data_IF_772034709514
#
_entry.id   IF_772034709514
#
_cell.length_a   1.000
_cell.length_b   1.000
_cell.length_c   1.000
_cell.angle_alpha   90.00
_cell.angle_beta   90.00
_cell.angle_gamma   90.00
#
_symmetry.space_group_name_H-M   'P 1'
#
loop_
_entity.id
_entity.type
_entity.pdbx_description
1 polymer ?
#
# COMPACT_ATOMS: atom_id res chain seq x y z
N UNK A 1 -8.40 -9.35 21.88
CA UNK A 1 -6.98 -8.78 20.55
C UNK A 1 -8.08 -8.49 19.77
N UNK A 2 -8.73 -7.58 19.55
CA UNK A 2 -9.55 -6.83 18.59
C UNK A 2 -8.96 -6.62 17.22
N UNK A 3 -8.06 -6.87 16.64
CA UNK A 3 -7.57 -6.22 15.11
C UNK A 3 -8.83 -5.90 14.43
N UNK A 4 -9.98 -5.73 14.70
CA UNK A 4 -11.01 -5.64 13.61
C UNK A 4 -10.79 -4.09 13.11
N UNK A 5 -10.53 -3.55 13.36
CA UNK A 5 -10.78 -1.51 13.42
C UNK A 5 -9.48 -0.99 13.35
N UNK A 6 -8.87 -1.01 12.40
CA UNK A 6 -7.32 0.08 11.75
C UNK A 6 -8.42 1.27 12.41
N UNK A 7 -8.18 1.85 13.12
CA UNK A 7 -8.49 3.17 13.63
C UNK A 7 -7.70 3.97 13.60
N UNK A 8 -8.30 4.50 12.07
CA UNK A 8 -7.84 5.56 11.07
C UNK A 8 -6.75 6.17 11.04
N UNK A 9 -6.30 6.68 12.22
CA UNK A 9 -5.29 7.83 12.35
C UNK A 9 -4.23 7.42 14.04
N UNK A 10 -4.19 6.27 14.29
CA UNK A 10 -3.40 5.97 15.38
C UNK A 10 -1.89 5.98 14.72
N UNK A 11 -1.50 6.00 13.67
CA UNK A 11 -0.21 5.96 13.15
C UNK A 11 0.53 7.10 13.33
N UNK A 12 -0.44 8.30 13.43
CA UNK A 12 -0.27 9.57 13.30
C UNK A 12 0.38 10.03 15.13
N UNK A 13 0.18 9.16 15.91
CA UNK A 13 0.79 9.49 17.47
C UNK A 13 1.62 8.20 17.83
N UNK A 14 2.47 7.86 16.43
CA UNK A 14 3.72 6.85 16.05
C UNK A 14 4.69 7.70 15.40
N UNK A 15 5.27 8.37 16.40
CA UNK A 15 6.49 9.26 16.08
C UNK A 15 7.81 8.93 14.81
N UNK A 16 8.30 7.37 15.30
CA UNK A 16 8.97 6.84 14.57
C UNK A 16 8.71 6.26 13.33
N UNK A 17 7.31 5.99 13.39
CA UNK A 17 6.67 5.79 11.97
C UNK A 17 6.53 7.04 11.13
N UNK A 18 6.27 7.81 11.80
CA UNK A 18 5.78 9.19 11.07
C UNK A 18 7.53 9.71 10.24
N UNK A 19 8.58 9.79 11.85
CA UNK A 19 9.59 10.16 10.99
C UNK A 19 10.07 9.54 9.57
N UNK A 20 9.91 8.32 9.43
CA UNK A 20 10.50 7.49 8.31
C UNK A 20 9.22 7.51 7.33
N UNK A 21 8.25 8.47 6.84
CA UNK A 21 7.71 8.22 6.02
C UNK A 21 6.69 10.01 5.80
N UNK A 22 7.22 10.92 6.61
CA UNK A 22 6.61 12.29 6.51
C UNK A 22 6.57 12.65 5.08
N UNK A 23 7.94 12.29 4.43
CA UNK A 23 7.86 12.95 2.98
C UNK A 23 7.30 12.47 2.16
N UNK A 24 6.38 11.27 2.13
CA UNK A 24 5.42 10.73 1.39
C UNK A 24 4.26 10.94 1.95
N UNK A 25 3.85 10.91 2.93
CA UNK A 25 2.74 11.31 3.48
C UNK A 25 2.65 12.97 3.50
N UNK A 26 3.70 13.74 3.31
CA UNK A 26 3.25 15.15 3.01
C UNK A 26 3.22 15.39 1.62
N UNK A 27 3.81 14.57 0.66
CA UNK A 27 3.64 14.73 -0.74
C UNK A 27 2.60 14.73 -1.63
N UNK A 28 2.29 15.66 -2.50
CA UNK A 28 1.12 15.93 -3.28
C UNK A 28 0.23 15.42 -3.73
N UNK A 29 1.26 14.57 -4.75
CA UNK A 29 0.64 12.87 -5.51
C UNK A 29 0.09 12.45 -4.75
N UNK A 30 1.04 12.09 -3.35
CA UNK A 30 0.15 10.86 -2.29
C UNK A 30 -1.12 11.45 -1.42
N UNK A 31 -1.17 12.87 -1.63
CA UNK A 31 -2.32 13.29 -0.68
C UNK A 31 -3.56 12.80 -2.26
N UNK A 32 -2.95 13.31 -3.50
CA UNK A 32 -4.11 12.62 -4.15
C UNK A 32 -5.16 12.13 -4.62
N UNK A 33 -4.55 10.83 -3.64
CA UNK A 33 -5.04 9.55 -3.72
C UNK A 33 -6.42 9.56 -3.05
N UNK A 34 -6.42 10.44 -2.04
CA UNK A 34 -7.98 10.69 -1.53
C UNK A 34 -9.04 10.48 -2.81
N UNK A 35 -8.81 10.80 -3.60
CA UNK A 35 -10.08 11.41 -4.89
C UNK A 35 -9.79 9.62 -5.74
N UNK A 36 -8.93 8.86 -5.54
CA UNK A 36 -9.11 7.66 -6.56
C UNK A 36 -9.83 6.25 -5.47
N UNK A 37 -10.54 5.58 -5.99
CA UNK A 37 -11.91 4.92 -4.81
C UNK A 37 -10.98 3.68 -5.37
N UNK A 38 -10.59 2.78 -4.27
CA UNK A 38 -9.80 1.68 -3.88
C UNK A 38 -10.53 -0.02 -3.39
N UNK A 39 -11.48 0.11 -2.16
CA UNK A 39 -12.47 -0.93 -1.69
C UNK A 39 -13.63 -0.39 -1.33
N UNK A 40 -14.42 -0.88 -2.37
CA UNK A 40 -15.86 0.06 -1.70
C UNK A 40 -15.83 1.19 -1.42
N UNK A 41 -15.94 1.58 -0.12
CA UNK A 41 -16.24 3.52 0.44
C UNK A 41 -14.27 4.02 0.81
N UNK A 42 -13.43 2.95 0.64
CA UNK A 42 -12.14 3.57 0.75
C UNK A 42 -11.03 4.10 -0.26
N UNK A 43 -10.76 4.78 -0.30
CA UNK A 43 -9.55 5.39 -1.32
C UNK A 43 -8.15 4.75 -0.68
N UNK A 44 -7.98 4.92 -2.05
CA UNK A 44 -6.39 3.97 -2.18
C UNK A 44 -5.59 4.82 -0.94
N UNK A 45 -5.38 6.30 -0.62
CA UNK A 45 -4.27 6.59 0.09
C UNK A 45 -4.41 6.14 1.80
N UNK A 46 -6.04 6.08 2.09
CA UNK A 46 -6.89 5.42 3.16
C UNK A 46 -5.99 4.06 3.34
N UNK A 47 -6.55 3.34 2.42
CA UNK A 47 -5.54 1.62 1.85
C UNK A 47 -3.86 1.66 2.39
N UNK A 48 -3.37 2.72 1.48
CA UNK A 48 -1.73 2.53 1.97
C UNK A 48 -1.31 2.58 2.78
N UNK A 49 -2.16 3.51 3.76
CA UNK A 49 -1.93 4.33 5.03
C UNK A 49 -2.06 2.90 6.06
N UNK A 50 -3.07 1.98 6.05
CA UNK A 50 -3.71 1.31 6.68
C UNK A 50 -2.25 -0.14 6.34
N UNK A 51 -2.20 -0.53 5.26
CA UNK A 51 -1.06 -1.46 4.93
C UNK A 51 0.04 -1.34 5.97
N UNK A 52 0.33 -0.11 4.85
CA UNK A 52 1.62 0.52 5.91
C UNK A 52 2.22 0.44 6.96
N UNK A 53 1.07 0.99 7.97
CA UNK A 53 1.10 0.69 9.40
C UNK A 53 0.88 -0.36 9.94
N UNK A 54 0.57 -1.31 9.56
CA UNK A 54 -0.45 -2.49 10.17
C UNK A 54 1.31 -3.29 9.74
N UNK A 55 1.91 -3.11 8.82
CA UNK A 55 3.14 -4.12 8.14
C UNK A 55 4.25 -3.23 9.17
N UNK A 56 4.32 -2.22 9.05
CA UNK A 56 5.35 -1.70 9.91
C UNK A 56 5.46 -2.17 11.35
N UNK A 57 4.54 -2.31 11.92
CA UNK A 57 4.05 -2.65 12.93
C UNK A 57 4.81 -4.29 13.53
N UNK A 58 4.04 -5.43 12.33
CA UNK A 58 4.48 -6.58 12.29
C UNK A 58 5.77 -6.77 12.24
N UNK A 59 6.63 -5.90 11.16
CA UNK A 59 8.07 -6.40 10.87
C UNK A 59 8.71 -5.65 12.17
N UNK A 60 8.23 -4.39 12.56
CA UNK A 60 9.02 -4.04 13.44
C UNK A 60 9.58 -4.97 15.03
N UNK A 61 7.99 -5.39 15.28
CA UNK A 61 8.22 -6.75 16.45
C UNK A 61 8.96 -7.92 15.80
N UNK A 62 9.39 -7.99 14.68
CA UNK A 62 9.73 -9.34 14.29
C UNK A 62 11.30 -8.71 14.06
N UNK A 63 11.81 -7.69 14.23
CA UNK A 63 12.63 -6.82 13.89
C UNK A 63 13.71 -7.12 12.43
N UNK A 64 12.68 -7.14 11.75
CA UNK A 64 12.92 -6.95 10.20
C UNK A 64 12.58 -5.69 9.80
N UNK A 65 13.31 -5.36 8.53
CA UNK A 65 13.68 -3.55 7.99
C UNK A 65 12.03 -3.01 7.88
N UNK A 66 11.56 -2.94 8.97
CA UNK A 66 10.19 -1.90 9.21
C UNK A 66 10.02 -0.52 8.75
N UNK A 67 11.53 0.44 8.62
CA UNK A 67 11.54 1.63 7.55
C UNK A 67 11.25 1.15 6.22
N UNK A 68 11.82 0.49 5.69
CA UNK A 68 11.74 0.36 3.85
C UNK A 68 10.25 -0.24 4.52
N UNK A 69 9.97 -1.18 4.85
CA UNK A 69 8.25 -1.36 4.79
C UNK A 69 7.18 -0.36 4.86
N UNK A 70 8.05 0.35 6.08
CA UNK A 70 6.47 1.59 6.12
C UNK A 70 6.26 2.19 4.60
N UNK A 71 7.52 2.61 4.16
CA UNK A 71 7.60 3.56 3.17
C UNK A 71 7.16 2.56 1.99
N UNK A 72 7.44 1.65 1.24
CA UNK A 72 7.68 0.86 0.45
C UNK A 72 5.98 0.14 -0.24
N UNK A 73 5.42 0.09 1.46
CA UNK A 73 3.89 -0.19 1.69
C UNK A 73 2.92 0.85 1.79
N UNK A 74 3.35 2.18 1.72
CA UNK A 74 2.56 3.31 1.36
C UNK A 74 2.77 3.56 0.01
N UNK A 75 3.55 3.14 -0.97
CA UNK A 75 3.76 3.11 -2.38
C UNK A 75 3.51 1.96 -2.74
N UNK A 76 3.11 1.16 -2.75
CA UNK A 76 2.50 -0.28 -3.11
C UNK A 76 1.54 -0.05 -4.34
N UNK A 77 0.63 0.84 -4.27
CA UNK A 77 -0.83 1.55 -4.78
C UNK A 77 -0.55 2.39 -5.61
N UNK A 78 0.79 3.06 -5.56
CA UNK A 78 1.12 4.75 -5.74
C UNK A 78 1.14 4.81 -7.38
N UNK A 79 -0.45 4.09 -8.37
CA UNK A 79 -0.61 4.31 -9.81
C UNK A 79 -1.19 5.81 -9.91
N UNK A 80 -1.93 6.56 -9.27
CA UNK A 80 -2.29 7.94 -9.34
C UNK A 80 -3.88 7.77 -10.85
N UNK A 81 -4.64 7.02 -10.45
CA UNK A 81 -5.56 7.70 -11.04
C UNK A 81 -6.20 6.40 -10.31
N UNK A 82 -7.92 6.67 -10.94
CA UNK A 82 -9.29 5.63 -10.76
C UNK A 82 -9.10 4.46 -11.59
N UNK A 83 -8.98 3.16 -10.77
CA UNK A 83 -8.74 2.31 -12.29
C UNK A 83 -10.23 1.50 -12.15
N UNK A 84 -11.15 1.90 -11.77
CA UNK A 84 -12.42 2.04 -12.15
C UNK A 84 -13.04 2.22 -13.16
N UNK A 85 -12.21 3.77 -13.98
CA UNK A 85 -12.79 4.10 -15.00
C UNK A 85 -10.92 4.24 -15.63
N UNK A 86 -10.25 3.49 -15.33
CA UNK A 86 -8.87 3.35 -16.12
C UNK A 86 -8.71 2.59 -17.26
N UNK A 87 -10.11 1.76 -17.83
CA UNK A 87 -10.52 0.46 -18.31
C UNK A 87 -10.72 1.29 -19.25
N UNK A 88 -11.95 2.36 -19.18
CA UNK A 88 -12.75 3.08 -20.31
C UNK A 88 -12.01 3.96 -20.84
N UNK A 89 -10.60 4.29 -20.63
CA UNK A 89 -9.90 5.66 -20.39
C UNK A 89 -8.99 4.90 -21.44
N UNK A 90 -8.35 4.29 -21.18
CA UNK A 90 -7.11 3.45 -21.69
C UNK A 90 -7.23 2.06 -22.44
N UNK A 91 -8.31 1.86 -22.31
CA UNK A 91 -8.22 0.48 -22.80
C UNK A 91 -7.64 -0.69 -22.06
N UNK A 92 -6.98 -0.49 -20.87
CA UNK A 92 -5.95 -1.63 -20.04
C UNK A 92 -7.10 -2.39 -19.31
N UNK A 93 -6.77 -3.65 -19.75
CA UNK A 93 -8.29 -4.57 -18.64
C UNK A 93 -7.60 -5.27 -17.86
N UNK A 94 -5.94 -5.01 -17.40
CA UNK A 94 -5.59 -5.53 -16.10
C UNK A 94 -5.25 -5.14 -15.62
N UNK A 95 -5.22 -4.23 -14.57
CA UNK A 95 -5.08 -3.49 -13.59
C UNK A 95 -4.30 -4.01 -12.64
N UNK A 96 -4.94 -5.05 -12.35
CA UNK A 96 -4.04 -5.71 -10.83
C UNK A 96 -2.82 -6.52 -11.39
N UNK A 97 -2.53 -6.89 -13.04
CA UNK A 97 -0.95 -7.10 -13.10
C UNK A 97 -0.41 -6.19 -13.49
N UNK A 98 -0.84 -5.06 -13.56
CA UNK A 98 -0.30 -4.07 -14.16
C UNK A 98 0.36 -2.97 -13.12
N UNK A 99 -0.87 -2.58 -11.85
CA UNK A 99 -0.36 -1.56 -11.47
C UNK A 99 1.01 -1.40 -10.54
N UNK A 100 1.40 -2.89 -9.74
CA UNK A 100 2.74 -2.66 -9.16
C UNK A 100 3.31 -2.10 -9.96
N UNK A 101 3.80 -2.16 -11.36
CA UNK A 101 4.64 -1.89 -12.02
C UNK A 101 4.57 -0.31 -12.43
N UNK A 102 3.58 -0.06 -12.21
CA UNK A 102 3.04 1.77 -12.72
C UNK A 102 3.17 2.49 -11.49
N UNK A 103 2.62 1.76 -10.08
CA UNK A 103 3.03 2.46 -8.85
C UNK A 103 4.64 2.57 -8.47
N UNK A 104 5.33 1.41 -9.13
CA UNK A 104 7.07 1.51 -8.40
C UNK A 104 7.40 2.75 -9.57
N UNK A 105 7.27 2.74 -10.93
CA UNK A 105 7.88 3.90 -11.69
C UNK A 105 7.00 5.18 -11.61
N UNK A 106 5.86 5.04 -10.89
CA UNK A 106 5.48 6.60 -10.25
C UNK A 106 6.35 6.92 -9.24
N UNK A 107 6.41 6.11 -8.27
CA UNK A 107 7.50 6.30 -6.66
C UNK A 107 8.87 5.96 -7.17
N UNK A 108 9.28 5.87 -8.33
CA UNK A 108 10.75 6.31 -8.61
C UNK A 108 11.22 7.56 -9.33
N UNK A 109 9.85 8.07 -10.08
CA UNK A 109 10.30 9.53 -10.20
C UNK A 109 10.44 10.55 -9.01
N UNK A 110 9.45 10.49 -7.81
CA UNK A 110 9.61 11.39 -6.99
C UNK A 110 10.51 10.50 -5.55
N UNK A 111 10.60 9.60 -5.31
CA UNK A 111 11.59 8.79 -4.05
C UNK A 111 12.54 8.26 -4.50
N UNK A 112 13.62 8.31 -3.73
CA UNK A 112 14.67 7.15 -3.54
C UNK A 112 14.22 6.08 -2.81
N UNK A 113 14.22 5.22 -3.50
CA UNK A 113 13.68 3.82 -2.94
C UNK A 113 15.01 2.86 -2.93
N UNK A 114 15.45 1.90 -1.95
CA UNK A 114 16.13 0.94 -1.69
C UNK A 114 15.73 -0.23 -2.78
N UNK A 115 16.68 -1.25 -3.24
CA UNK A 115 16.50 -2.69 -3.79
C UNK A 115 15.00 -3.23 -3.33
N UNK A 116 15.21 -2.94 -1.77
CA UNK A 116 13.92 -3.83 -0.68
C UNK A 116 12.61 -3.08 -1.15
N UNK A 117 12.48 -1.99 -1.23
CA UNK A 117 11.34 -1.47 -1.50
C UNK A 117 10.97 -1.66 -2.45
N UNK A 118 11.55 -1.50 -3.43
CA UNK A 118 11.34 -1.84 -5.00
C UNK A 118 10.53 -3.23 -5.12
N UNK A 119 11.05 -4.09 -4.60
CA UNK A 119 11.01 -5.33 -4.73
C UNK A 119 9.27 -5.50 -4.28
N UNK A 120 9.49 -5.11 -2.79
CA UNK A 120 8.17 -5.28 -2.23
C UNK A 120 7.02 -4.47 -2.96
N UNK A 121 6.69 -3.31 -3.37
CA UNK A 121 6.27 -2.55 -4.83
C UNK A 121 5.74 -3.50 -5.74
N UNK A 122 6.95 -4.05 -6.33
CA UNK A 122 6.10 -4.79 -7.60
C UNK A 122 5.94 -6.06 -7.64
N UNK A 123 6.01 -6.30 -6.32
CA UNK A 123 5.78 -8.12 -6.29
C UNK A 123 4.51 -8.28 -4.99
N UNK A 124 4.29 -7.54 -4.58
CA UNK A 124 2.83 -7.72 -3.42
C UNK A 124 1.54 -8.09 -3.79
N UNK A 125 1.46 -8.24 -5.20
CA UNK A 125 0.60 -8.58 -5.76
C UNK A 125 0.40 -10.31 -5.83
N UNK A 126 1.57 -10.84 -5.44
CA UNK A 126 1.46 -12.30 -5.34
C UNK A 126 0.25 -12.61 -4.22
N UNK A 127 -0.10 -13.83 -4.72
CA UNK A 127 0.29 -14.95 -6.31
C UNK A 127 -0.71 -14.31 -7.31
N UNK A 128 -1.39 -13.29 -7.74
CA UNK A 128 -2.00 -12.76 -8.98
C UNK A 128 -0.72 -12.65 -9.76
N UNK A 129 0.38 -12.08 -9.40
CA UNK A 129 1.32 -12.14 -10.17
C UNK A 129 2.17 -12.80 -9.50
N UNK A 130 2.81 -13.69 -11.14
CA UNK A 130 3.30 -14.91 -10.78
C UNK A 130 4.50 -15.41 -9.91
N UNK A 131 5.57 -14.26 -9.91
CA UNK A 131 6.46 -13.81 -9.06
C UNK A 131 6.73 -13.43 -7.34
N UNK A 132 6.79 -14.41 -6.60
CA UNK A 132 6.75 -14.09 -5.04
C UNK A 132 7.54 -13.04 -4.65
N UNK A 133 7.75 -12.14 -3.48
CA UNK A 133 8.53 -11.29 -2.99
C UNK A 133 9.47 -12.07 -2.38
N UNK A 134 10.99 -11.60 -2.54
CA UNK A 134 12.17 -12.47 -2.35
C UNK A 134 12.66 -12.21 -1.10
N UNK A 135 11.80 -11.13 0.27
CA UNK A 135 12.14 -10.70 1.30
C UNK A 135 10.76 -11.35 2.43
N UNK A 136 10.62 -11.72 3.97
CA UNK A 136 9.64 -11.89 4.38
C UNK A 136 9.15 -10.49 4.51
N UNK A 137 9.80 -9.42 4.31
CA UNK A 137 9.09 -8.07 4.91
C UNK A 137 8.23 -7.83 3.31
N UNK A 138 8.42 -8.39 2.33
CA UNK A 138 7.54 -8.04 1.09
C UNK A 138 6.25 -9.07 0.99
N UNK A 139 6.33 -10.54 1.59
CA UNK A 139 5.08 -11.28 2.03
C UNK A 139 4.67 -10.73 2.97
N UNK A 140 5.07 -9.94 3.85
CA UNK A 140 4.14 -9.30 5.12
C UNK A 140 3.22 -8.20 4.41
N UNK A 141 4.09 -7.33 3.52
CA UNK A 141 3.07 -6.32 2.89
C UNK A 141 2.26 -7.38 1.81
N UNK A 142 2.64 -8.42 1.34
CA UNK A 142 1.39 -8.79 1.02
C UNK A 142 0.38 -9.13 1.32
N UNK A 143 0.42 -10.07 2.39
CA UNK A 143 -0.71 -10.76 3.08
C UNK A 143 -1.51 -9.43 3.69
N UNK A 144 -0.67 -8.67 4.91
CA UNK A 144 -1.54 -7.66 4.98
C UNK A 144 -2.46 -6.48 3.72
N UNK A 145 -1.29 -6.47 2.95
CA UNK A 145 -2.48 -5.77 1.88
C UNK A 145 -3.85 -6.70 1.54
N UNK A 146 -3.77 -8.11 1.10
CA UNK A 146 -5.10 -8.74 1.37
C UNK A 146 -6.16 -8.98 2.45
N UNK A 147 -5.26 -9.04 3.96
CA UNK A 147 -6.07 -8.79 4.97
C UNK A 147 -6.86 -7.48 4.99
N UNK A 148 -6.02 -6.25 4.63
CA UNK A 148 -6.63 -4.99 4.49
C UNK A 148 -8.04 -4.63 3.66
N UNK A 149 -7.51 -5.34 2.38
CA UNK A 149 -9.19 -5.46 0.90
C UNK A 149 -9.87 -6.18 1.60
N UNK A 150 -10.12 -6.92 2.18
CA UNK A 150 -10.99 -8.40 2.75
C UNK A 150 -11.80 -7.08 3.59
N UNK A 151 -10.92 -6.70 5.02
CA UNK A 151 -11.56 -5.74 6.35
C UNK A 151 -12.36 -4.51 5.19
N UNK A 152 -11.83 -4.12 4.47
CA UNK A 152 -12.68 -2.97 4.31
C UNK A 152 -13.26 -3.19 3.29
N UNK A 153 -13.23 -4.40 2.07
CA UNK A 153 -14.89 -4.87 1.31
C UNK A 153 -16.24 -5.14 2.32
N UNK A 154 -15.61 -6.02 3.24
CA UNK A 154 -16.50 -6.45 4.62
C UNK A 154 -17.04 -5.67 4.91
N UNK A 155 -16.74 -4.64 5.64
CA UNK A 155 -17.17 -3.22 6.21
C UNK A 155 -18.36 -2.35 5.35
N UNK A 156 -18.03 -2.23 3.77
CA UNK A 156 -18.78 -2.13 3.04
C UNK A 156 -20.15 -2.85 2.77
N UNK A 157 -20.26 -4.15 3.26
CA UNK A 157 -21.20 -4.97 2.64
C UNK A 157 -22.09 -5.27 4.30
N UNK A 158 -21.93 -5.02 5.03
CA UNK A 158 -22.79 -4.62 6.61
C UNK A 158 -22.79 -3.56 7.02
N UNK A 159 -23.19 -2.41 5.89
CA UNK A 159 -24.15 -1.30 6.78
C UNK A 159 -24.92 -1.19 5.58
#
# INVERSE_FOLDING_TARGET
MDMIFINSKEYVRDYEYINVVNDILCNKNFRSMDKYMQHGNTNTRVHSINVSYLSYKICKKFKLNHDAVARAALLHDYYLYDWHTHYKETGLRFHGLTHPRTALNNALKEFTLSKLEQDIILKHMWPLTIIPPKHLEGLIVTFVDKYCSMAETYKNIIR
#
